data_IF_461199066696
#
_entry.id   IF_461199066696
#
_cell.length_a   1.000
_cell.length_b   1.000
_cell.length_c   1.000
_cell.angle_alpha   90.00
_cell.angle_beta   90.00
_cell.angle_gamma   90.00
#
_symmetry.space_group_name_H-M   'P 1'
#
loop_
_entity.id
_entity.type
_entity.pdbx_description
1 polymer ?
#
# COMPACT_ATOMS: atom_id res chain seq x y z
N UNK A 1 -95.22 -8.04 -29.69
CA UNK A 1 -93.65 -8.26 -28.79
C UNK A 1 -93.38 -8.54 -27.89
N UNK A 2 -94.63 -7.53 -26.78
CA UNK A 2 -94.00 -7.34 -24.87
C UNK A 2 -94.56 -8.92 -24.33
N UNK A 3 -95.34 -9.48 -24.64
CA UNK A 3 -96.27 -10.20 -24.25
C UNK A 3 -95.60 -12.17 -24.18
N UNK A 4 -94.28 -11.93 -25.24
CA UNK A 4 -93.25 -13.23 -25.33
C UNK A 4 -92.86 -12.91 -24.20
N UNK A 5 -91.79 -11.71 -23.41
CA UNK A 5 -90.70 -11.81 -22.65
C UNK A 5 -91.57 -12.03 -21.14
N UNK A 6 -92.58 -11.60 -20.99
CA UNK A 6 -94.12 -11.87 -19.53
C UNK A 6 -94.20 -13.49 -19.35
N UNK A 7 -94.52 -14.23 -20.21
CA UNK A 7 -94.56 -15.71 -20.36
C UNK A 7 -93.73 -16.39 -19.78
N UNK A 8 -93.40 -17.19 -18.59
CA UNK A 8 -92.77 -17.58 -18.19
C UNK A 8 -91.11 -16.97 -17.62
N UNK A 9 -91.80 -15.57 -16.45
CA UNK A 9 -90.44 -14.64 -16.29
C UNK A 9 -89.40 -15.39 -15.13
N UNK A 10 -90.48 -15.98 -14.47
CA UNK A 10 -89.10 -16.91 -13.32
C UNK A 10 -88.40 -18.07 -13.94
N UNK A 11 -88.81 -18.75 -14.85
CA UNK A 11 -88.19 -19.76 -15.76
C UNK A 11 -86.93 -19.07 -16.11
N UNK A 12 -87.27 -17.88 -16.97
CA UNK A 12 -86.48 -17.27 -17.90
C UNK A 12 -84.90 -16.71 -16.77
N UNK A 13 -85.24 -16.13 -15.74
CA UNK A 13 -84.77 -15.76 -14.97
C UNK A 13 -84.07 -16.69 -14.22
N UNK A 14 -84.21 -17.82 -14.17
CA UNK A 14 -83.47 -19.03 -13.08
C UNK A 14 -82.75 -19.39 -14.30
N UNK A 15 -82.54 -19.50 -15.78
CA UNK A 15 -81.81 -19.94 -16.64
C UNK A 15 -80.34 -18.72 -16.86
N UNK A 16 -81.45 -17.32 -16.74
CA UNK A 16 -80.02 -16.76 -16.76
C UNK A 16 -79.12 -16.58 -15.41
N UNK A 17 -79.53 -17.26 -14.32
CA UNK A 17 -79.10 -16.93 -13.49
C UNK A 17 -78.03 -18.11 -13.65
N UNK A 18 -78.03 -19.42 -14.20
CA UNK A 18 -77.34 -20.47 -14.13
C UNK A 18 -76.42 -19.98 -15.48
N UNK A 19 -77.14 -19.06 -16.20
CA UNK A 19 -75.81 -18.97 -17.62
C UNK A 19 -75.19 -18.09 -16.99
N UNK A 20 -75.12 -17.48 -16.15
CA UNK A 20 -74.21 -16.76 -15.42
C UNK A 20 -73.82 -17.42 -14.57
N UNK A 21 -73.80 -18.25 -13.92
CA UNK A 21 -72.54 -19.08 -13.29
C UNK A 21 -71.99 -19.90 -13.72
N UNK A 22 -72.36 -20.49 -14.60
CA UNK A 22 -71.94 -21.37 -15.75
C UNK A 22 -70.81 -20.46 -16.43
N UNK A 23 -70.80 -19.42 -16.73
CA UNK A 23 -70.24 -18.34 -17.39
C UNK A 23 -68.90 -18.34 -16.49
N UNK A 24 -69.18 -17.49 -15.37
CA UNK A 24 -68.31 -17.44 -13.77
C UNK A 24 -67.24 -18.40 -13.81
N UNK A 25 -68.32 -19.61 -14.34
CA UNK A 25 -67.24 -20.94 -13.84
C UNK A 25 -66.46 -21.23 -15.02
N UNK A 26 -66.68 -21.37 -15.78
CA UNK A 26 -65.94 -21.41 -17.64
C UNK A 26 -64.77 -20.45 -17.55
N UNK A 27 -65.32 -18.94 -16.97
CA UNK A 27 -64.09 -18.25 -17.31
C UNK A 27 -63.05 -18.40 -15.94
N UNK A 28 -63.76 -18.52 -14.91
CA UNK A 28 -62.48 -19.00 -13.93
C UNK A 28 -61.27 -20.17 -14.15
N UNK A 29 -62.09 -21.02 -15.04
CA UNK A 29 -61.41 -22.25 -15.11
C UNK A 29 -60.52 -22.10 -16.63
N UNK A 30 -60.45 -21.47 -16.95
CA UNK A 30 -60.02 -20.88 -18.74
C UNK A 30 -58.84 -19.82 -18.31
N UNK A 31 -58.96 -19.01 -16.88
CA UNK A 31 -57.68 -17.62 -16.95
C UNK A 31 -57.45 -18.29 -15.34
N UNK A 32 -56.97 -19.23 -14.52
CA UNK A 32 -57.18 -19.49 -13.49
C UNK A 32 -55.63 -18.29 -13.19
N UNK A 33 -55.82 -17.84 -11.47
CA UNK A 33 -54.67 -16.92 -11.08
C UNK A 33 -53.76 -18.03 -10.68
N UNK A 34 -52.33 -17.95 -11.30
CA UNK A 34 -50.92 -18.40 -11.10
C UNK A 34 -50.07 -17.67 -10.56
N UNK A 35 -49.43 -18.06 -10.07
CA UNK A 35 -47.76 -17.61 -9.32
C UNK A 35 -46.59 -17.56 -10.20
N UNK A 36 -45.62 -16.71 -10.27
CA UNK A 36 -44.41 -17.05 -10.66
C UNK A 36 -43.26 -15.93 -10.30
N UNK A 37 -42.13 -15.84 -10.10
CA UNK A 37 -41.04 -15.34 -9.58
C UNK A 37 -40.50 -14.53 -10.60
N UNK A 38 -40.00 -13.35 -10.27
CA UNK A 38 -39.10 -12.84 -11.08
C UNK A 38 -38.19 -11.96 -10.48
N UNK A 39 -36.86 -12.02 -11.08
CA UNK A 39 -35.58 -11.49 -10.55
C UNK A 39 -35.44 -10.11 -11.05
N UNK A 40 -35.43 -9.04 -9.99
CA UNK A 40 -35.61 -7.77 -10.48
C UNK A 40 -34.45 -7.07 -9.56
N UNK A 41 -33.49 -6.15 -10.49
CA UNK A 41 -32.45 -5.50 -10.36
C UNK A 41 -33.31 -4.58 -9.16
N UNK A 42 -32.36 -4.22 -7.93
CA UNK A 42 -32.97 -3.18 -7.44
C UNK A 42 -32.08 -1.66 -7.94
N UNK A 43 -32.85 -0.48 -8.18
CA UNK A 43 -32.79 0.69 -8.59
C UNK A 43 -32.69 1.69 -7.22
N UNK A 44 -31.89 2.45 -7.60
CA UNK A 44 -31.45 3.59 -6.37
C UNK A 44 -32.48 4.85 -7.42
N UNK A 45 -33.19 5.57 -6.25
CA UNK A 45 -33.42 6.58 -6.85
C UNK A 45 -33.60 8.14 -5.91
N UNK A 46 -33.48 9.04 -6.72
CA UNK A 46 -33.02 10.49 -5.53
C UNK A 46 -31.90 10.24 -5.23
N UNK A 47 -30.86 9.21 -5.53
CA UNK A 47 -29.35 9.49 -5.15
C UNK A 47 -28.73 10.85 -4.67
N UNK A 48 -27.95 11.42 -3.52
CA UNK A 48 -27.56 12.38 -3.49
C UNK A 48 -26.42 12.51 -4.41
N UNK A 49 -26.07 13.82 -5.30
CA UNK A 49 -24.45 14.31 -5.74
C UNK A 49 -23.61 14.32 -4.89
N UNK A 50 -22.25 13.89 -5.01
CA UNK A 50 -20.95 13.91 -4.37
C UNK A 50 -21.11 12.67 -3.59
N UNK A 51 -21.77 11.31 -3.35
CA UNK A 51 -21.65 10.32 -2.74
C UNK A 51 -21.49 9.32 -3.75
N UNK A 52 -21.03 8.12 -2.94
CA UNK A 52 -20.59 7.35 -3.58
C UNK A 52 -21.41 5.83 -2.52
N UNK A 53 -22.27 5.21 -3.63
CA UNK A 53 -23.68 4.42 -2.97
C UNK A 53 -23.44 3.11 -3.11
N UNK A 54 -23.19 2.32 -2.62
CA UNK A 54 -23.31 0.90 -2.67
C UNK A 54 -24.13 -0.06 -1.73
N UNK A 55 -24.15 -1.25 -1.93
CA UNK A 55 -25.72 -1.57 -1.78
C UNK A 55 -25.17 -3.26 -1.51
N UNK A 56 -25.80 -3.89 -0.57
CA UNK A 56 -25.11 -5.74 -0.05
C UNK A 56 -26.05 -6.64 -0.49
N UNK A 57 -27.42 -6.07 -1.38
CA UNK A 57 -28.25 -6.98 -2.49
C UNK A 57 -28.04 -6.19 -3.80
N UNK A 58 -28.14 -6.67 -4.82
CA UNK A 58 -28.06 -6.17 -5.83
C UNK A 58 -29.27 -6.67 -6.45
N UNK A 59 -30.10 -7.73 -6.41
CA UNK A 59 -31.38 -7.97 -6.92
C UNK A 59 -32.21 -8.24 -5.89
N UNK A 60 -33.63 -8.37 -5.98
CA UNK A 60 -34.68 -9.37 -5.37
C UNK A 60 -35.57 -9.74 -6.32
N UNK A 61 -36.18 -10.81 -5.69
CA UNK A 61 -37.10 -11.86 -5.72
C UNK A 61 -38.76 -11.72 -5.62
N UNK A 62 -39.17 -11.35 -6.48
CA UNK A 62 -40.80 -10.88 -6.59
C UNK A 62 -41.78 -12.01 -6.97
N UNK A 63 -42.26 -12.92 -5.91
CA UNK A 63 -43.30 -13.73 -6.13
C UNK A 63 -44.66 -12.56 -6.24
N UNK A 64 -45.11 -13.09 -7.20
CA UNK A 64 -46.29 -12.01 -7.93
C UNK A 64 -47.11 -13.17 -8.40
N UNK A 65 -48.46 -12.67 -8.31
CA UNK A 65 -50.02 -14.15 -9.14
C UNK A 65 -50.66 -13.11 -9.85
N UNK A 66 -50.86 -13.40 -10.82
CA UNK A 66 -51.89 -12.98 -11.58
C UNK A 66 -52.73 -14.10 -12.68
N UNK A 67 -54.02 -13.44 -13.13
CA UNK A 67 -54.13 -14.34 -14.00
C UNK A 67 -53.16 -14.99 -15.38
N UNK A 68 -53.31 -16.20 -15.26
CA UNK A 68 -52.08 -17.08 -16.35
C UNK A 68 -52.15 -15.85 -17.93
N UNK A 69 -53.28 -14.92 -18.47
CA UNK A 69 -53.01 -14.63 -19.92
C UNK A 69 -52.29 -13.33 -19.67
N UNK A 70 -52.27 -12.65 -18.24
CA UNK A 70 -51.35 -11.80 -18.27
C UNK A 70 -49.69 -11.78 -18.13
N UNK A 71 -49.22 -13.22 -17.97
CA UNK A 71 -48.03 -13.73 -18.26
C UNK A 71 -47.58 -14.20 -19.55
N UNK A 72 -48.56 -14.23 -20.37
CA UNK A 72 -48.36 -14.37 -21.82
C UNK A 72 -47.32 -12.73 -22.34
N UNK A 73 -47.87 -12.08 -21.63
CA UNK A 73 -47.42 -10.73 -22.57
C UNK A 73 -46.50 -9.90 -21.69
N UNK A 74 -45.93 -10.16 -20.32
CA UNK A 74 -45.23 -9.34 -19.42
C UNK A 74 -44.02 -9.91 -19.78
N UNK A 75 -43.12 -8.68 -19.52
CA UNK A 75 -41.16 -8.96 -19.72
C UNK A 75 -40.80 -9.05 -18.14
N UNK A 76 -39.69 -8.96 -17.85
CA UNK A 76 -39.19 -8.92 -16.55
C UNK A 76 -39.23 -7.34 -16.11
N UNK A 77 -38.55 -6.50 -17.43
CA UNK A 77 -38.38 -5.20 -17.44
C UNK A 77 -39.57 -4.16 -16.92
N UNK A 78 -40.63 -5.12 -16.57
CA UNK A 78 -42.16 -4.19 -16.57
C UNK A 78 -42.06 -3.98 -15.12
N UNK A 79 -41.52 -5.08 -13.83
CA UNK A 79 -41.54 -5.19 -12.47
C UNK A 79 -40.26 -4.26 -12.46
N UNK A 80 -40.70 -3.38 -11.66
CA UNK A 80 -39.32 -2.68 -10.98
C UNK A 80 -38.75 -2.79 -9.59
N UNK A 81 -37.73 -2.25 -8.79
CA UNK A 81 -38.08 -2.39 -7.33
C UNK A 81 -36.77 -1.52 -7.26
N UNK A 82 -36.86 -0.85 -6.23
CA UNK A 82 -35.95 0.65 -5.82
C UNK A 82 -35.74 0.82 -4.33
N UNK A 83 -35.21 1.71 -4.63
CA UNK A 83 -34.70 2.19 -2.85
C UNK A 83 -34.84 3.97 -3.19
N UNK A 84 -35.52 4.71 -2.32
CA UNK A 84 -35.71 5.84 -2.56
C UNK A 84 -34.69 6.80 -0.98
N UNK A 85 -33.48 7.10 -1.75
CA UNK A 85 -32.67 7.98 -1.03
C UNK A 85 -32.79 9.25 -0.81
N UNK A 86 -33.84 9.91 -0.33
CA UNK A 86 -34.22 10.86 -0.29
C UNK A 86 -34.22 11.54 1.39
N UNK A 87 -33.44 12.46 2.09
CA UNK A 87 -32.91 12.70 2.96
C UNK A 87 -32.31 11.68 4.08
N UNK A 88 -31.38 10.89 2.87
CA UNK A 88 -30.70 9.70 4.08
C UNK A 88 -29.49 10.64 4.08
N UNK A 89 -28.74 10.47 4.99
CA UNK A 89 -27.48 10.99 5.28
C UNK A 89 -26.57 10.19 5.26
N UNK A 90 -25.07 10.22 5.69
CA UNK A 90 -23.92 9.61 5.51
C UNK A 90 -23.78 8.44 6.64
N UNK A 91 -23.39 7.22 5.92
CA UNK A 91 -23.56 6.28 7.03
C UNK A 91 -24.07 5.17 5.91
N UNK A 92 -24.26 3.94 7.11
CA UNK A 92 -25.13 2.76 6.81
C UNK A 92 -26.44 2.69 7.21
N UNK A 93 -27.78 2.34 6.28
CA UNK A 93 -28.87 2.55 6.12
C UNK A 93 -29.86 1.46 6.02
N UNK A 94 -30.48 0.58 6.50
CA UNK A 94 -31.39 -0.13 5.91
C UNK A 94 -32.50 0.20 5.69
N UNK A 95 -32.81 0.45 4.49
CA UNK A 95 -34.07 1.00 3.83
C UNK A 95 -35.01 -0.55 3.32
N UNK A 96 -36.25 -0.02 3.25
CA UNK A 96 -36.75 -0.88 2.45
C UNK A 96 -36.91 -0.99 1.04
N UNK A 97 -37.32 -2.10 0.33
CA UNK A 97 -37.43 -1.77 -1.22
C UNK A 97 -38.69 -1.79 -1.33
N UNK A 98 -38.93 -0.44 -2.40
CA UNK A 98 -40.12 -0.18 -3.00
C UNK A 98 -40.55 -0.97 -4.29
N UNK A 99 -41.35 -1.41 -4.69
CA UNK A 99 -42.14 -2.56 -5.61
C UNK A 99 -42.70 -1.85 -6.39
N UNK A 100 -42.58 -1.67 -8.16
CA UNK A 100 -43.54 -1.40 -9.06
C UNK A 100 -44.44 -2.65 -10.32
N UNK A 101 -45.47 -2.87 -9.90
CA UNK A 101 -45.82 -3.87 -10.35
C UNK A 101 -46.92 -3.22 -11.70
N UNK A 102 -47.05 -4.18 -12.75
CA UNK A 102 -47.58 -3.91 -13.98
C UNK A 102 -49.44 -3.78 -13.13
N UNK A 103 -50.65 -3.40 -14.14
CA UNK A 103 -51.51 -3.77 -13.63
C UNK A 103 -51.87 -4.92 -14.07
N UNK A 104 -52.70 -5.34 -13.07
CA UNK A 104 -53.36 -6.70 -12.95
C UNK A 104 -52.38 -8.12 -12.05
N UNK A 105 -51.13 -7.52 -12.06
CA UNK A 105 -50.58 -8.38 -10.74
C UNK A 105 -50.56 -8.12 -9.25
N UNK A 106 -50.49 -8.97 -8.72
CA UNK A 106 -50.65 -8.72 -7.05
C UNK A 106 -49.18 -9.59 -6.36
N UNK A 107 -48.25 -8.45 -5.75
CA UNK A 107 -47.16 -9.09 -4.68
C UNK A 107 -47.70 -9.88 -3.77
N UNK A 108 -47.06 -11.14 -4.15
CA UNK A 108 -47.43 -12.36 -3.13
C UNK A 108 -46.41 -12.15 -1.32
N UNK A 109 -45.15 -12.37 -2.07
CA UNK A 109 -43.72 -11.81 -1.55
C UNK A 109 -43.00 -11.04 -2.16
N UNK A 110 -42.09 -10.47 -1.40
CA UNK A 110 -40.51 -10.16 -1.96
C UNK A 110 -39.39 -10.42 -1.00
N UNK A 111 -38.37 -11.13 -1.37
CA UNK A 111 -37.23 -11.41 -0.53
C UNK A 111 -35.56 -11.30 -1.56
N UNK A 112 -34.87 -10.11 -0.51
CA UNK A 112 -35.31 -9.33 0.53
C UNK A 112 -36.09 -8.36 0.53
N UNK A 113 -37.05 -7.89 1.90
CA UNK A 113 -37.43 -6.73 2.03
C UNK A 113 -36.58 -5.14 1.94
N UNK A 114 -35.20 -5.44 2.35
CA UNK A 114 -34.97 -4.22 3.11
C UNK A 114 -33.18 -4.75 2.28
N UNK A 115 -32.58 -3.51 2.20
CA UNK A 115 -31.44 -3.66 1.46
C UNK A 115 -30.68 -2.82 2.80
N UNK A 116 -29.42 -3.10 2.71
CA UNK A 116 -28.46 -1.92 3.11
C UNK A 116 -27.58 -1.37 2.56
N UNK A 117 -27.75 -0.23 2.53
CA UNK A 117 -27.16 0.85 1.54
C UNK A 117 -25.88 2.09 2.32
N UNK A 118 -24.97 1.51 1.96
CA UNK A 118 -23.80 2.66 2.50
C UNK A 118 -23.51 3.89 1.62
N UNK A 119 -24.27 4.93 2.10
CA UNK A 119 -23.97 6.00 1.63
C UNK A 119 -22.47 7.10 1.83
N UNK A 120 -21.34 6.97 1.04
CA UNK A 120 -20.40 7.99 1.26
C UNK A 120 -19.97 8.95 0.82
N UNK A 121 -19.79 10.21 1.57
CA UNK A 121 -19.47 11.47 0.66
C UNK A 121 -18.13 11.18 0.36
N UNK A 122 -17.97 11.84 -1.09
CA UNK A 122 -16.88 11.97 -1.77
C UNK A 122 -16.11 13.45 -1.48
N UNK A 123 -15.05 13.03 -0.70
CA UNK A 123 -14.24 14.41 -0.25
C UNK A 123 -12.49 14.23 -1.08
N UNK A 124 -12.16 15.41 -0.73
CA UNK A 124 -10.60 15.33 -1.35
C UNK A 124 -9.79 15.84 0.07
N UNK A 125 -8.62 14.97 -0.08
CA UNK A 125 -7.65 14.99 0.88
C UNK A 125 -6.15 14.86 0.19
N UNK A 126 -5.21 16.01 0.43
CA UNK A 126 -3.73 16.01 0.68
C UNK A 126 -2.80 14.87 1.85
N UNK A 127 -2.29 14.35 0.81
CA UNK A 127 -1.34 13.70 1.73
C UNK A 127 0.24 13.51 0.54
N UNK A 128 1.06 13.39 1.55
CA UNK A 128 2.92 13.32 1.19
C UNK A 128 2.79 12.00 0.90
N UNK A 129 3.77 12.37 -0.20
CA UNK A 129 4.33 11.61 -1.36
C UNK A 129 5.35 10.71 -0.87
N UNK A 130 5.81 9.16 -0.96
CA UNK A 130 6.62 8.58 -0.68
C UNK A 130 7.49 8.15 -1.62
N UNK A 131 8.70 7.94 -1.59
CA UNK A 131 9.70 7.36 -2.68
C UNK A 131 10.67 6.23 -2.02
N UNK A 132 10.09 5.03 -2.61
CA UNK A 132 11.11 4.06 -2.17
C UNK A 132 11.97 3.71 -3.24
N UNK A 133 13.29 3.94 -3.01
CA UNK A 133 14.21 3.10 -3.87
C UNK A 133 14.43 1.72 -3.47
N UNK A 134 14.93 0.97 -4.68
CA UNK A 134 15.28 -0.39 -4.88
C UNK A 134 16.74 -0.49 -5.62
N UNK A 135 17.57 -1.56 -5.13
CA UNK A 135 18.72 -1.56 -5.82
C UNK A 135 20.00 -1.30 -5.56
N UNK A 136 20.68 -1.33 -6.31
CA UNK A 136 22.21 -1.37 -6.46
C UNK A 136 22.08 -0.17 -7.55
N UNK A 137 22.82 1.04 -7.14
CA UNK A 137 24.09 1.82 -8.47
C UNK A 137 24.73 1.07 -9.20
N UNK A 138 25.41 1.38 -10.14
CA UNK A 138 26.30 0.81 -11.04
C UNK A 138 27.37 0.85 -10.58
N UNK A 139 28.37 0.67 -10.52
CA UNK A 139 30.17 0.26 -10.18
C UNK A 139 30.22 1.38 -9.45
N UNK A 140 30.69 1.69 -8.32
CA UNK A 140 31.09 3.17 -7.57
C UNK A 140 30.45 4.13 -7.48
N UNK A 141 28.71 3.94 -7.74
CA UNK A 141 27.77 4.63 -7.30
C UNK A 141 27.15 4.49 -6.00
N UNK A 142 26.58 5.66 -5.65
CA UNK A 142 25.91 6.10 -4.75
C UNK A 142 24.94 7.05 -5.09
N UNK A 143 23.52 6.85 -4.18
CA UNK A 143 22.20 8.03 -4.37
C UNK A 143 22.64 8.90 -3.75
N UNK A 144 23.07 9.83 -4.48
CA UNK A 144 23.18 11.39 -3.31
C UNK A 144 22.05 12.08 -3.04
N UNK A 145 21.63 12.32 -3.80
CA UNK A 145 19.92 13.02 -3.56
C UNK A 145 18.85 12.72 -4.45
N UNK A 146 17.61 12.40 -3.92
CA UNK A 146 16.46 12.54 -5.03
C UNK A 146 15.59 13.29 -4.42
N UNK A 147 14.93 14.18 -5.44
CA UNK A 147 14.03 15.11 -6.07
C UNK A 147 12.90 14.77 -6.47
N UNK A 148 12.10 15.21 -6.14
CA UNK A 148 10.87 15.24 -6.53
C UNK A 148 10.40 16.18 -6.97
N UNK A 149 9.44 15.79 -8.20
CA UNK A 149 8.38 17.76 -8.30
C UNK A 149 6.92 17.63 -7.19
N UNK A 150 6.81 17.00 -6.57
CA UNK A 150 5.68 17.23 -5.70
C UNK A 150 5.81 16.46 -4.63
N UNK A 151 5.38 16.91 -3.29
CA UNK A 151 5.65 16.65 -2.08
C UNK A 151 4.79 15.90 -1.89
N UNK A 152 3.89 16.55 -1.69
CA UNK A 152 2.04 16.20 -1.15
C UNK A 152 1.47 16.40 -2.85
N UNK A 153 0.06 15.11 -2.77
CA UNK A 153 -0.77 14.99 -3.97
C UNK A 153 -2.09 14.90 -3.23
N UNK A 154 -3.46 15.27 -3.95
CA UNK A 154 -4.40 14.74 -3.97
C UNK A 154 -5.04 13.69 -3.90
N UNK A 155 -5.95 13.25 -2.93
CA UNK A 155 -6.75 11.82 -3.05
C UNK A 155 -7.97 12.34 -2.98
N UNK A 156 -8.67 11.93 -4.28
CA UNK A 156 -10.43 12.22 -3.91
C UNK A 156 -10.73 10.70 -3.86
N UNK A 157 -12.02 10.15 -2.82
CA UNK A 157 -12.52 9.51 -2.96
C UNK A 157 -13.74 9.66 -1.54
N UNK A 158 -14.47 8.28 -1.29
CA UNK A 158 -14.71 8.33 -0.05
C UNK A 158 -14.32 8.22 1.07
N UNK A 159 -15.10 9.03 2.48
CA UNK A 159 -14.45 9.61 3.43
C UNK A 159 -13.60 7.68 4.58
N UNK A 160 -14.75 7.10 4.27
CA UNK A 160 -14.51 6.14 4.70
C UNK A 160 -13.09 5.34 4.31
N UNK A 161 -12.86 5.34 2.96
CA UNK A 161 -11.62 4.89 2.26
C UNK A 161 -10.45 5.91 2.56
N UNK A 162 -10.66 7.69 2.20
CA UNK A 162 -9.64 8.43 2.61
C UNK A 162 -9.23 8.60 4.04
N UNK A 163 -9.92 8.08 5.08
CA UNK A 163 -9.79 7.93 6.47
C UNK A 163 -8.66 7.12 6.40
N UNK A 164 -8.34 5.70 5.68
CA UNK A 164 -7.26 4.94 5.85
C UNK A 164 -5.93 4.85 4.93
N UNK A 165 -6.33 5.94 4.29
CA UNK A 165 -5.00 6.54 3.56
C UNK A 165 -3.85 7.53 4.18
N UNK A 166 -2.38 7.13 4.31
CA UNK A 166 -1.82 7.99 5.67
C UNK A 166 -0.49 8.53 4.01
N UNK A 167 -0.56 7.47 3.13
CA UNK A 167 0.65 8.44 1.68
C UNK A 167 0.55 8.16 0.71
N UNK A 168 0.75 8.89 -0.92
CA UNK A 168 1.24 8.04 -1.40
C UNK A 168 2.80 7.57 -2.03
N UNK A 169 2.57 6.12 -2.43
CA UNK A 169 4.74 5.59 -2.61
C UNK A 169 4.61 5.94 -4.08
N UNK A 170 5.88 5.65 -4.16
CA UNK A 170 5.91 5.54 -5.56
C UNK A 170 7.52 4.83 -5.17
N UNK A 171 7.30 3.51 -6.25
CA UNK A 171 8.81 3.00 -6.18
C UNK A 171 9.38 2.76 -7.45
N UNK A 172 10.90 3.22 -7.21
CA UNK A 172 11.66 3.48 -8.38
C UNK A 172 13.29 2.33 -8.27
N UNK A 173 13.47 1.81 -9.18
CA UNK A 173 14.40 0.59 -9.46
C UNK A 173 15.84 1.95 -9.91
N UNK A 174 17.11 1.73 -8.82
CA UNK A 174 18.34 2.65 -9.17
C UNK A 174 19.55 1.07 -10.18
N UNK A 175 19.18 -0.08 -9.85
CA UNK A 175 19.72 -1.11 -10.62
C UNK A 175 20.69 -0.63 -11.77
N UNK A 176 22.45 -0.86 -11.79
CA UNK A 176 23.13 -0.54 -12.60
C UNK A 176 23.19 1.09 -13.36
N UNK A 177 22.53 1.45 -12.55
CA UNK A 177 22.71 3.19 -13.67
C UNK A 177 24.11 4.18 -12.67
N UNK A 178 25.26 4.56 -13.81
CA UNK A 178 25.92 5.07 -13.69
C UNK A 178 26.11 6.71 -13.81
N UNK A 179 25.12 7.06 -14.51
CA UNK A 179 24.78 8.58 -14.06
C UNK A 179 23.25 8.83 -14.17
N UNK A 180 23.10 10.08 -13.79
CA UNK A 180 21.97 10.76 -13.37
C UNK A 180 20.59 10.64 -14.59
N UNK A 181 19.75 10.58 -14.01
CA UNK A 181 18.41 9.87 -14.48
C UNK A 181 17.66 11.05 -13.77
N UNK A 182 16.40 10.58 -15.03
CA UNK A 182 14.80 11.15 -14.37
C UNK A 182 13.84 10.75 -14.86
N UNK A 183 12.85 10.21 -13.63
CA UNK A 183 12.13 8.80 -14.40
C UNK A 183 10.48 9.60 -14.05
N UNK A 184 9.53 9.21 -14.67
CA UNK A 184 8.36 9.29 -13.59
C UNK A 184 7.38 8.31 -13.34
N UNK A 185 7.20 8.02 -12.12
CA UNK A 185 7.14 7.34 -11.37
C UNK A 185 5.45 7.25 -10.70
N UNK A 186 4.72 6.31 -11.36
CA UNK A 186 3.64 5.87 -11.10
C UNK A 186 3.34 5.81 -9.35
N UNK A 187 2.07 6.39 -8.71
CA UNK A 187 1.79 6.18 -7.62
C UNK A 187 0.63 5.48 -7.03
N UNK A 188 0.92 4.65 -5.80
CA UNK A 188 0.08 4.27 -5.18
C UNK A 188 -0.87 4.47 -3.65
N UNK A 189 -1.90 4.86 -3.42
CA UNK A 189 -2.38 5.30 -2.04
C UNK A 189 -1.95 4.20 -1.31
N UNK A 190 -1.40 4.39 -0.18
CA UNK A 190 -1.41 3.16 1.29
C UNK A 190 -1.49 3.94 2.52
N UNK A 191 -2.19 2.54 3.31
CA UNK A 191 -2.21 2.80 4.57
C UNK A 191 -0.94 3.21 5.43
N UNK A 192 -1.21 2.94 6.81
CA UNK A 192 -0.65 2.95 8.34
C UNK A 192 0.85 1.89 8.12
N UNK A 193 0.42 0.82 7.21
CA UNK A 193 0.76 -0.56 7.19
C UNK A 193 1.87 -0.85 5.71
N UNK A 194 1.89 0.57 5.13
CA UNK A 194 1.96 0.48 3.90
C UNK A 194 1.10 -0.71 2.44
N UNK A 195 0.29 -0.97 3.13
CA UNK A 195 -0.77 -1.74 2.50
C UNK A 195 -1.72 -0.91 1.90
N UNK A 196 -1.77 -1.18 0.17
CA UNK A 196 -2.77 -0.26 -0.60
C UNK A 196 -3.86 -0.50 -0.68
N UNK A 197 -4.54 0.75 -0.08
CA UNK A 197 -5.67 1.11 -0.13
C UNK A 197 -6.29 1.77 -1.82
N UNK A 198 -7.10 0.68 -1.92
CA UNK A 198 -8.22 0.81 -3.32
C UNK A 198 -9.76 1.69 -2.95
N UNK A 199 -10.45 2.15 -4.66
CA UNK A 199 -11.15 3.10 -4.27
C UNK A 199 -11.24 4.33 -4.10
N UNK A 200 -9.69 4.70 -4.37
CA UNK A 200 -9.33 6.14 -4.17
C UNK A 200 -8.72 6.81 -5.78
N UNK A 201 -9.33 8.07 -6.32
CA UNK A 201 -8.23 8.39 -7.42
C UNK A 201 -7.26 9.43 -6.97
N UNK A 202 -6.18 9.15 -6.94
CA UNK A 202 -4.86 10.14 -6.96
C UNK A 202 -4.94 11.43 -8.44
N UNK A 203 -4.30 12.84 -7.71
CA UNK A 203 -4.39 13.77 -8.79
C UNK A 203 -2.87 14.27 -8.38
N UNK A 204 -2.69 14.38 -8.91
CA UNK A 204 -1.97 13.49 -10.22
C UNK A 204 -1.76 12.12 -9.87
N UNK A 205 -1.45 11.19 -10.74
CA UNK A 205 -1.55 9.65 -10.32
C UNK A 205 0.41 9.01 -10.45
N UNK A 206 0.83 9.93 -10.65
CA UNK A 206 2.23 10.41 -11.03
C UNK A 206 3.34 11.22 -10.46
N UNK A 207 4.41 11.23 -10.46
CA UNK A 207 5.03 11.96 -9.53
C UNK A 207 6.36 11.59 -10.42
N UNK A 208 7.35 13.28 -11.23
CA UNK A 208 8.28 13.16 -11.75
C UNK A 208 9.62 13.21 -10.71
N UNK A 209 10.54 11.97 -10.90
CA UNK A 209 11.38 12.21 -10.28
C UNK A 209 12.97 11.71 -10.40
N UNK A 210 13.58 13.24 -9.93
CA UNK A 210 15.31 13.46 -10.55
C UNK A 210 15.99 12.07 -9.62
N UNK A 211 16.95 11.19 -10.15
CA UNK A 211 18.04 10.94 -8.98
C UNK A 211 19.12 11.46 -9.62
N UNK A 212 20.19 11.88 -8.24
CA UNK A 212 21.32 12.57 -8.65
C UNK A 212 22.01 11.19 -8.24
N UNK A 213 23.04 10.74 -8.45
CA UNK A 213 24.63 9.73 -8.29
C UNK A 213 25.49 10.53 -7.87
N UNK A 214 26.28 10.15 -7.10
CA UNK A 214 27.55 10.61 -6.74
C UNK A 214 28.68 9.47 -6.74
N UNK A 215 29.97 9.62 -6.99
CA UNK A 215 30.88 8.36 -6.73
C UNK A 215 30.85 8.14 -4.97
N UNK A 216 30.53 6.63 -5.17
CA UNK A 216 30.39 6.59 -3.53
C UNK A 216 32.09 6.00 -2.83
N UNK A 217 32.18 6.41 -1.35
CA UNK A 217 33.12 6.18 -0.80
C UNK A 217 33.15 4.57 -0.50
N UNK A 218 34.46 3.97 -0.86
CA UNK A 218 34.67 2.73 -0.67
C UNK A 218 35.09 2.49 0.70
N UNK A 219 34.72 1.41 1.89
CA UNK A 219 35.39 0.96 2.55
C UNK A 219 36.22 -0.15 2.64
N UNK A 220 37.18 -0.14 3.32
CA UNK A 220 38.44 -1.14 3.61
C UNK A 220 38.90 -1.23 4.83
N UNK A 221 38.80 -2.87 5.60
CA UNK A 221 39.59 -2.77 6.88
C UNK A 221 41.29 -2.90 6.64
N UNK A 222 41.88 -2.37 7.45
CA UNK A 222 43.72 -2.15 6.66
C UNK A 222 44.13 -2.14 7.64
N UNK A 223 45.30 -2.97 8.06
CA UNK A 223 46.44 -2.95 8.94
C UNK A 223 47.03 -1.79 9.45
N UNK A 224 47.01 -1.35 10.84
CA UNK A 224 48.16 -0.44 11.28
C UNK A 224 49.53 -0.86 11.58
N UNK A 225 50.11 -0.08 11.23
CA UNK A 225 51.82 -0.73 11.05
C UNK A 225 52.44 0.94 11.87
N UNK A 226 53.12 0.52 13.57
CA UNK A 226 53.65 1.78 13.64
C UNK A 226 54.73 2.02 12.98
N UNK A 227 55.58 3.18 13.46
CA UNK A 227 56.28 3.93 12.84
C UNK A 227 57.94 4.23 14.07
N UNK A 228 58.58 2.89 14.13
CA UNK A 228 59.38 3.50 15.51
C UNK A 228 60.89 4.19 14.78
N UNK A 229 61.24 5.14 15.09
CA UNK A 229 61.98 5.83 15.09
C UNK A 229 63.43 6.04 16.62
N UNK A 230 64.90 5.77 16.17
CA UNK A 230 65.82 5.66 17.01
C UNK A 230 65.99 4.20 17.43
N UNK A 231 67.02 4.26 17.80
CA UNK A 231 67.54 2.44 18.52
C UNK A 231 67.37 2.95 20.28
N UNK A 232 66.97 1.51 20.45
CA UNK A 232 66.65 1.80 22.31
C UNK A 232 68.10 2.06 23.34
N UNK A 233 68.11 2.92 24.28
CA UNK A 233 69.30 2.96 24.88
C UNK A 233 69.94 1.45 25.27
N UNK A 234 71.54 1.61 25.55
CA UNK A 234 72.00 0.63 25.84
C UNK A 234 71.33 -0.67 26.98
N UNK A 235 71.53 -1.91 26.55
CA UNK A 235 71.05 -2.39 27.83
C UNK A 235 69.60 -3.23 27.81
N UNK A 236 68.82 -2.48 26.39
CA UNK A 236 67.43 -2.92 26.46
C UNK A 236 67.92 -3.42 25.02
N UNK A 237 67.03 -4.08 24.63
CA UNK A 237 66.10 -5.17 23.32
C UNK A 237 64.78 -5.00 23.56
N UNK A 238 64.30 -4.79 22.03
CA UNK A 238 62.75 -4.64 22.08
C UNK A 238 62.31 -5.95 21.94
N UNK A 239 61.09 -6.62 23.21
CA UNK A 239 60.54 -7.69 22.57
C UNK A 239 59.65 -8.05 21.86
N UNK A 240 58.61 -6.69 21.99
CA UNK A 240 57.21 -6.99 21.25
C UNK A 240 56.85 -5.20 20.86
N UNK A 241 56.02 -5.09 19.66
CA UNK A 241 55.58 -3.78 19.61
C UNK A 241 54.18 -4.41 19.44
N UNK A 242 52.93 -4.06 20.04
CA UNK A 242 51.69 -4.12 19.65
C UNK A 242 50.97 -2.66 19.45
N UNK A 243 50.17 -2.38 18.17
CA UNK A 243 48.92 -1.67 18.51
C UNK A 243 47.21 -1.73 18.52
N UNK A 244 46.97 -1.16 19.36
CA UNK A 244 45.22 -0.92 19.61
C UNK A 244 44.51 0.05 19.20
N UNK A 245 43.76 -0.47 18.07
CA UNK A 245 43.08 -1.02 17.48
C UNK A 245 44.52 -1.28 16.57
N UNK A 246 44.83 -2.98 15.94
CA UNK A 246 45.46 -3.48 15.06
C UNK A 246 44.90 -3.40 13.48
N UNK A 247 43.38 -3.10 13.55
CA UNK A 247 42.92 -2.97 12.34
C UNK A 247 42.00 -1.37 12.29
N UNK A 248 41.92 -0.92 10.79
CA UNK A 248 40.94 0.44 10.94
C UNK A 248 40.27 0.35 9.72
N UNK A 249 38.85 0.87 9.73
CA UNK A 249 37.97 1.03 8.97
C UNK A 249 38.07 2.22 8.24
N UNK A 250 38.64 2.09 6.93
CA UNK A 250 39.12 3.41 6.34
C UNK A 250 38.09 3.63 5.24
N UNK A 251 37.90 5.04 4.65
CA UNK A 251 36.98 5.25 3.84
C UNK A 251 37.16 6.31 2.72
N UNK A 252 37.07 6.35 2.07
CA UNK A 252 37.44 7.03 0.88
C UNK A 252 37.24 7.12 -0.86
N UNK A 253 38.31 7.78 -1.75
CA UNK A 253 38.51 7.37 -3.08
C UNK A 253 38.96 5.81 -3.13
N UNK A 254 37.72 4.88 -3.73
CA UNK A 254 38.39 3.63 -4.68
C UNK A 254 39.69 3.70 -5.04
N UNK A 255 40.15 4.18 -5.74
CA UNK A 255 41.53 4.43 -6.49
C UNK A 255 42.72 4.65 -5.51
N UNK A 256 42.57 4.95 -4.59
CA UNK A 256 43.79 5.12 -3.35
C UNK A 256 43.24 3.81 -2.46
N UNK A 257 42.31 3.62 -1.97
CA UNK A 257 41.38 2.60 -0.79
C UNK A 257 42.07 1.52 -1.63
N UNK A 258 42.05 0.97 -2.72
CA UNK A 258 42.21 -0.22 -3.27
C UNK A 258 43.75 -0.52 -3.76
N UNK A 259 44.81 0.12 -3.09
CA UNK A 259 46.31 0.37 -3.03
C UNK A 259 46.50 0.53 -1.88
N UNK A 260 45.88 0.92 -0.93
CA UNK A 260 45.97 0.85 0.23
C UNK A 260 46.24 -1.19 0.99
N UNK A 261 47.51 -1.01 1.56
CA UNK A 261 47.12 -2.20 2.54
C UNK A 261 47.44 -1.96 4.16
N UNK A 262 48.22 -0.66 4.98
CA UNK A 262 48.22 -0.25 5.70
C UNK A 262 47.85 1.31 6.21
N UNK A 263 48.00 1.67 7.14
CA UNK A 263 48.31 2.93 7.37
C UNK A 263 48.97 2.87 8.77
N UNK A 264 50.29 4.00 8.60
CA UNK A 264 51.29 4.20 9.27
C UNK A 264 50.80 5.32 10.39
N UNK A 265 51.55 4.97 11.45
CA UNK A 265 51.72 6.21 12.97
C UNK A 265 52.61 7.51 12.64
N UNK A 266 52.33 8.35 13.30
CA UNK A 266 53.27 9.56 13.31
C UNK A 266 54.66 8.45 13.85
N UNK A 267 55.98 8.99 14.09
CA UNK A 267 57.43 8.52 14.63
C UNK A 267 56.76 8.34 15.96
N UNK A 268 57.39 7.05 16.38
CA UNK A 268 57.65 6.93 17.55
C UNK A 268 58.96 6.83 18.01
N UNK A 269 59.79 7.80 18.86
CA UNK A 269 60.93 7.85 19.39
C UNK A 269 61.12 6.32 20.57
N UNK A 270 62.02 5.48 20.51
CA UNK A 270 62.59 4.62 21.41
C UNK A 270 63.92 5.19 22.33
N UNK A 271 64.02 6.43 22.22
CA UNK A 271 65.95 6.48 22.22
C UNK A 271 65.54 6.94 24.12
N UNK A 272 64.57 7.24 24.33
CA UNK A 272 64.41 7.57 26.17
C UNK A 272 63.56 6.21 26.70
N UNK A 273 63.24 5.09 25.97
CA UNK A 273 62.49 4.05 26.41
C UNK A 273 63.04 3.44 27.40
N UNK A 274 63.39 3.18 28.49
CA UNK A 274 64.10 2.42 29.67
C UNK A 274 63.12 1.64 30.18
N UNK A 275 61.53 1.70 30.05
CA UNK A 275 60.53 0.53 30.84
C UNK A 275 59.60 0.17 29.69
N UNK A 276 58.64 -1.15 29.85
CA UNK A 276 57.79 -1.12 28.97
C UNK A 276 56.61 0.09 29.17
N UNK A 277 56.36 0.25 28.09
CA UNK A 277 55.32 1.54 28.25
C UNK A 277 54.07 1.81 26.91
N UNK A 278 53.47 2.48 27.21
CA UNK A 278 52.02 2.56 26.52
C UNK A 278 52.16 3.77 26.28
N UNK A 279 51.71 4.17 24.98
CA UNK A 279 52.12 6.12 24.01
C UNK A 279 50.52 5.49 22.73
N UNK A 280 50.13 7.10 23.56
CA UNK A 280 49.26 7.44 22.27
C UNK A 280 49.29 8.22 21.39
N UNK A 281 49.76 7.49 19.90
CA UNK A 281 50.13 8.53 18.79
C UNK A 281 49.02 8.53 17.57
N UNK A 282 49.06 9.73 16.61
CA UNK A 282 48.06 9.52 15.35
C UNK A 282 48.51 8.82 14.28
N UNK A 283 47.65 8.72 13.76
CA UNK A 283 47.46 8.11 12.07
C UNK A 283 48.00 8.70 11.46
N UNK A 284 49.19 8.55 10.03
CA UNK A 284 49.43 9.97 9.20
C UNK A 284 48.16 8.80 7.91
N UNK A 285 47.24 10.02 8.18
CA UNK A 285 45.88 9.83 7.00
C UNK A 285 46.66 10.67 5.71
N UNK A 286 46.70 9.74 4.94
CA UNK A 286 46.26 10.72 3.07
C UNK A 286 44.87 11.37 3.01
N UNK A 287 45.19 12.66 2.47
CA UNK A 287 44.42 13.14 1.75
C UNK A 287 42.81 12.50 1.31
N UNK A 288 41.76 12.68 1.22
CA UNK A 288 40.75 11.56 0.18
C UNK A 288 40.79 10.64 1.26
N UNK A 289 41.36 10.68 2.22
CA UNK A 289 40.87 9.71 3.57
C UNK A 289 39.90 9.57 4.68
N UNK A 290 39.09 9.32 5.43
CA UNK A 290 38.30 9.53 6.30
C UNK A 290 39.10 7.96 7.31
N UNK A 291 39.21 8.43 8.74
CA UNK A 291 39.36 7.56 9.31
C UNK A 291 38.12 7.93 10.70
N UNK A 292 37.46 6.68 11.25
CA UNK A 292 36.89 7.50 12.36
C UNK A 292 37.63 7.19 13.62
N UNK A 293 38.43 7.55 14.25
CA UNK A 293 39.65 7.61 14.75
C UNK A 293 41.15 7.66 14.53
N UNK A 294 41.66 9.05 14.83
CA UNK A 294 43.12 9.01 13.83
C UNK A 294 43.82 8.75 15.17
N UNK A 295 43.46 8.53 16.96
CA UNK A 295 44.43 8.05 17.37
C UNK A 295 44.23 6.39 18.05
N UNK A 296 45.40 6.22 18.14
CA UNK A 296 46.21 4.66 18.13
C UNK A 296 46.81 4.56 19.48
N UNK A 297 46.45 3.67 20.10
CA UNK A 297 47.49 3.32 21.36
C UNK A 297 48.41 2.42 20.89
N UNK A 298 50.09 2.70 21.14
CA UNK A 298 50.81 1.41 20.94
C UNK A 298 51.46 0.59 22.07
N UNK A 299 51.64 -0.28 22.22
CA UNK A 299 52.60 -0.96 23.39
C UNK A 299 53.61 -1.34 23.23
N UNK A 300 54.49 -0.76 23.72
CA UNK A 300 55.96 -1.32 23.64
C UNK A 300 56.52 -1.84 24.72
N UNK A 301 56.88 -3.52 24.62
CA UNK A 301 57.61 -4.05 25.34
C UNK A 301 58.76 -4.30 25.45
N UNK A 302 60.00 -3.80 26.44
CA UNK A 302 61.08 -3.85 26.22
C UNK A 302 61.57 -5.17 27.51
N UNK A 303 63.22 -5.99 26.77
CA UNK A 303 63.64 -6.68 28.31
C UNK A 303 64.87 -6.12 28.21
N UNK A 304 65.62 -6.40 29.51
CA UNK A 304 66.85 -5.86 29.48
C UNK A 304 67.98 -6.93 29.09
N UNK A 305 68.88 -6.66 28.61
CA UNK A 305 69.95 -7.78 28.41
C UNK A 305 70.95 -7.81 29.43
N UNK A 306 70.81 -8.66 30.18
CA UNK A 306 71.47 -9.87 30.99
C UNK A 306 72.89 -10.40 30.44
N UNK A 307 74.44 -9.99 30.05
CA UNK A 307 75.52 -10.39 30.09
C UNK A 307 75.78 -11.37 31.18
N UNK A 308 75.19 -12.51 30.85
CA UNK A 308 76.03 -13.78 31.48
C UNK A 308 77.84 -13.60 31.23
N UNK A 309 78.84 -13.31 31.76
CA UNK A 309 80.22 -13.62 31.33
C UNK A 309 79.86 -15.42 31.64
N UNK A 310 80.18 -16.43 30.59
CA UNK A 310 80.58 -17.11 31.30
C UNK A 310 82.33 -17.37 30.64
N UNK A 311 82.97 -17.28 32.41
CA UNK A 311 84.23 -16.91 32.62
C UNK A 311 84.51 -18.83 32.16
N UNK A 312 85.12 -19.25 31.19
CA UNK A 312 85.63 -20.18 30.99
C UNK A 312 86.99 -20.15 32.13
N UNK A 313 87.22 -21.08 32.77
CA UNK A 313 88.18 -21.65 33.46
C UNK A 313 89.30 -22.14 32.68
#
# INVERSE_FOLDING_TARGET
>A
MISFFRKNLPEKCLALIVAIGCWIFVMNDQNPQIENTYTVPIGIVNAPEGYQISKDVEEVKLKVRAPRSLFSNVETSSFRAYVDLNGVENGIHDLQIQTVLPSGFELISAGPTKVSINVDKIEQKEVPVRLNLSGIPGDDKVVASVEQSLQNITIEGPVSILNKVTAAVGYIGVNGNNENFSVTVPLIAVNDKDKEVEGVKLLPKTVDVSIILAKGLNKKIIDIKPTLMSDLPMGYILKSVKVEPEKIEVSGNPDIIGNMTYLSTENISLANVTKSTKQTVNLIVPEDINVPNQEVTVWIEIETVSYTHLTLP
#
